data_IF_157688302332
#
_entry.id   IF_157688302332
#
_cell.length_a   1.000
_cell.length_b   1.000
_cell.length_c   1.000
_cell.angle_alpha   90.00
_cell.angle_beta   90.00
_cell.angle_gamma   90.00
#
_symmetry.space_group_name_H-M   'P 1'
#
loop_
_entity.id
_entity.type
_entity.pdbx_description
1 polymer ?
#
# COMPACT_ATOMS: atom_id res chain seq x y z
N UNK A 1 25.67 17.09 -7.68
CA UNK A 1 25.57 15.97 -8.24
C UNK A 1 25.25 14.77 -7.58
N UNK A 2 25.37 14.24 -6.52
CA UNK A 2 24.47 12.97 -6.18
C UNK A 2 23.35 12.96 -6.10
N UNK A 3 22.43 14.26 -5.94
CA UNK A 3 21.14 14.24 -6.08
C UNK A 3 20.78 13.86 -7.54
N UNK A 4 21.33 14.31 -8.42
CA UNK A 4 20.63 14.22 -9.64
C UNK A 4 20.28 12.70 -10.46
N UNK A 5 21.21 11.82 -9.75
CA UNK A 5 21.17 10.61 -10.26
C UNK A 5 20.28 9.61 -9.40
N UNK A 6 20.32 10.07 -8.22
CA UNK A 6 18.90 9.79 -7.62
C UNK A 6 17.28 9.52 -7.93
N UNK A 7 17.15 10.67 -8.83
CA UNK A 7 15.97 11.30 -9.38
C UNK A 7 15.35 10.38 -9.84
N UNK A 8 15.93 9.79 -11.05
CA UNK A 8 15.14 8.97 -11.78
C UNK A 8 15.11 7.41 -11.13
N UNK A 9 16.09 6.55 -10.25
CA UNK A 9 16.07 5.94 -9.73
C UNK A 9 14.51 5.84 -8.32
N UNK A 10 14.53 7.39 -8.05
CA UNK A 10 13.64 7.59 -6.75
C UNK A 10 12.12 7.49 -7.37
N UNK A 11 12.46 7.90 -8.25
CA UNK A 11 10.99 8.06 -9.77
C UNK A 11 10.88 6.75 -9.86
N UNK A 12 11.91 5.57 -10.28
CA UNK A 12 10.89 3.94 -10.36
C UNK A 12 10.53 3.43 -9.16
N UNK A 13 11.46 3.53 -8.74
CA UNK A 13 10.69 3.14 -6.92
C UNK A 13 9.52 3.93 -6.91
N UNK A 14 9.34 4.56 -6.56
CA UNK A 14 7.83 5.15 -6.36
C UNK A 14 6.86 5.01 -7.18
N UNK A 15 7.42 4.92 -8.84
CA UNK A 15 5.94 3.89 -9.72
C UNK A 15 6.07 2.19 -9.07
N UNK A 16 6.89 1.61 -8.73
CA UNK A 16 6.93 0.39 -8.56
C UNK A 16 6.10 0.33 -7.45
N UNK A 17 6.41 1.22 -6.28
CA UNK A 17 5.65 0.90 -5.01
C UNK A 17 4.10 1.20 -5.27
N UNK A 18 3.85 2.20 -6.06
CA UNK A 18 2.38 2.50 -6.41
C UNK A 18 1.78 1.44 -6.86
N UNK A 19 2.26 1.16 -8.20
CA UNK A 19 1.54 0.03 -8.87
C UNK A 19 1.20 -1.47 -7.92
N UNK A 20 2.29 -1.64 -6.91
CA UNK A 20 2.05 -2.88 -6.19
C UNK A 20 1.33 -2.47 -5.21
N UNK A 21 1.02 -1.56 -5.03
CA UNK A 21 -0.07 -1.22 -3.59
C UNK A 21 -1.38 -1.23 -4.31
N UNK A 22 -1.53 -0.57 -5.85
CA UNK A 22 -2.33 -0.65 -6.06
C UNK A 22 -3.09 -2.52 -6.65
N UNK A 23 -2.14 -2.95 -7.22
CA UNK A 23 -2.13 -3.88 -7.45
C UNK A 23 -2.75 -4.93 -6.37
N UNK A 24 -2.55 -4.72 -5.03
CA UNK A 24 -2.91 -5.53 -3.69
C UNK A 24 -4.24 -5.25 -3.39
N UNK A 25 -4.12 -3.76 -3.57
CA UNK A 25 -5.87 -3.38 -3.24
C UNK A 25 -6.56 -3.51 -4.09
N UNK A 26 -6.31 -4.06 -5.54
CA UNK A 26 -7.29 -4.42 -6.60
C UNK A 26 -7.56 -5.78 -5.97
N UNK A 27 -6.65 -6.69 -5.93
CA UNK A 27 -6.74 -7.98 -5.99
C UNK A 27 -7.87 -8.27 -4.49
N UNK A 28 -7.36 -7.75 -3.73
CA UNK A 28 -8.24 -7.79 -2.11
C UNK A 28 -9.76 -6.83 -2.83
N UNK A 29 -9.95 -6.31 -3.27
CA UNK A 29 -11.27 -5.68 -3.87
C UNK A 29 -12.17 -6.98 -4.58
N UNK A 30 -11.26 -7.36 -5.82
CA UNK A 30 -12.12 -9.06 -6.44
C UNK A 30 -12.06 -9.41 -5.42
N UNK A 31 -11.17 -10.38 -4.54
CA UNK A 31 -11.20 -11.11 -3.74
C UNK A 31 -11.88 -10.99 -2.57
N UNK A 32 -12.80 -10.01 -2.38
CA UNK A 32 -13.91 -9.49 -1.55
C UNK A 32 -15.28 -9.88 -2.16
N UNK A 33 -15.22 -9.60 -3.61
CA UNK A 33 -16.36 -9.64 -4.47
C UNK A 33 -16.44 -11.03 -4.63
N UNK A 34 -15.35 -11.74 -4.56
CA UNK A 34 -16.07 -13.93 -5.49
C UNK A 34 -16.24 -14.40 -4.52
N UNK A 35 -15.29 -13.93 -3.21
CA UNK A 35 -14.70 -15.19 -1.86
C UNK A 35 -15.27 -14.29 -0.45
N UNK A 36 -16.04 -13.55 -0.80
CA UNK A 36 -16.56 -12.43 0.81
C UNK A 36 -17.49 -13.20 1.60
N UNK A 37 -17.50 -13.48 2.47
CA UNK A 37 -18.42 -13.82 3.77
C UNK A 37 -18.24 -12.88 4.43
N UNK A 38 -19.58 -12.50 5.10
CA UNK A 38 -20.44 -11.73 5.71
C UNK A 38 -20.06 -12.20 6.93
N UNK A 39 -19.43 -12.31 8.24
CA UNK A 39 -19.41 -12.73 10.06
C UNK A 39 -19.32 -11.52 10.95
N UNK A 40 -19.64 -12.28 12.08
CA UNK A 40 -19.68 -11.20 13.49
C UNK A 40 -18.19 -11.98 14.01
N UNK A 41 -17.70 -10.86 14.37
CA UNK A 41 -16.35 -10.88 14.79
C UNK A 41 -15.95 -9.94 15.96
N UNK A 42 -15.17 -10.58 16.86
CA UNK A 42 -14.79 -10.08 18.18
C UNK A 42 -13.36 -9.51 17.58
N UNK A 43 -13.41 -7.95 18.37
CA UNK A 43 -11.62 -7.52 17.85
C UNK A 43 -10.91 -8.23 19.63
N UNK A 44 -9.76 -9.17 18.92
CA UNK A 44 -9.03 -9.77 19.59
C UNK A 44 -7.81 -8.94 19.68
N UNK A 45 -7.00 -8.13 19.29
CA UNK A 45 -6.52 -7.07 20.01
C UNK A 45 -6.53 -5.54 19.16
N UNK A 46 -5.94 -4.59 19.67
CA UNK A 46 -5.67 -2.80 18.45
C UNK A 46 -4.45 -2.83 18.77
N UNK A 47 -3.77 -2.60 17.51
CA UNK A 47 -2.28 -2.27 17.52
C UNK A 47 -2.32 -1.16 17.15
N UNK A 48 -1.91 -0.32 17.68
CA UNK A 48 -1.64 1.56 17.12
C UNK A 48 -0.45 1.45 16.43
N UNK A 49 0.33 0.78 16.50
CA UNK A 49 1.78 1.09 15.48
C UNK A 49 1.87 0.57 14.61
N UNK A 50 1.36 -0.02 14.23
CA UNK A 50 0.62 -0.99 12.55
C UNK A 50 -0.79 -0.22 12.03
N UNK A 51 -1.42 0.00 13.31
CA UNK A 51 -2.23 0.64 12.57
C UNK A 51 -3.87 -0.42 12.15
N UNK A 52 -3.62 -1.32 13.19
CA UNK A 52 -5.23 -2.68 12.61
C UNK A 52 -5.16 -2.98 13.54
N UNK A 53 -5.85 -3.31 13.62
CA UNK A 53 -7.42 -4.49 14.88
C UNK A 53 -7.04 -6.18 14.44
N UNK A 54 -7.01 -6.67 14.99
CA UNK A 54 -7.06 -8.32 14.90
C UNK A 54 -8.43 -8.63 15.28
N UNK A 55 -8.99 -9.26 14.35
CA UNK A 55 -10.41 -9.82 15.14
C UNK A 55 -10.66 -11.10 15.05
N UNK A 56 -11.11 -12.37 15.90
CA UNK A 56 -11.57 -13.73 15.48
C UNK A 56 -12.73 -13.81 15.51
N UNK A 57 -13.11 -14.71 14.09
CA UNK A 57 -14.19 -14.87 14.10
C UNK A 57 -14.88 -16.79 13.93
N UNK A 58 -15.63 -17.29 13.87
CA UNK A 58 -16.31 -18.28 13.38
C UNK A 58 -16.41 -18.54 12.07
N UNK A 59 -15.93 -19.60 11.33
CA UNK A 59 -16.42 -19.90 10.19
C UNK A 59 -17.40 -20.44 9.80
N UNK A 60 -18.43 -20.39 8.54
CA UNK A 60 -19.76 -21.65 8.73
C UNK A 60 -19.34 -22.51 9.14
N UNK A 61 -18.42 -23.73 8.95
CA UNK A 61 -18.36 -24.94 9.51
C UNK A 61 -18.14 -25.04 11.31
N UNK A 62 -17.62 -23.94 11.59
CA UNK A 62 -17.66 -23.85 13.44
C UNK A 62 -16.25 -23.61 13.62
N UNK A 63 -15.14 -24.05 12.27
CA UNK A 63 -13.73 -23.44 12.79
C UNK A 63 -13.65 -22.14 13.70
N UNK A 64 -12.42 -22.00 13.78
CA UNK A 64 -11.97 -20.36 14.42
C UNK A 64 -10.94 -19.99 13.16
N UNK A 65 -11.63 -18.48 13.24
CA UNK A 65 -10.84 -18.04 11.74
C UNK A 65 -10.21 -16.29 12.75
N UNK A 66 -9.33 -16.03 11.82
CA UNK A 66 -8.28 -14.94 12.46
C UNK A 66 -8.21 -13.95 11.02
N UNK A 67 -8.60 -12.75 11.45
CA UNK A 67 -8.43 -11.55 10.37
C UNK A 67 -7.76 -10.04 10.62
N UNK A 68 -7.56 -9.44 10.05
CA UNK A 68 -6.95 -8.17 10.39
C UNK A 68 -7.61 -7.26 9.64
N UNK A 69 -8.10 -6.07 10.13
CA UNK A 69 -8.61 -4.77 9.75
C UNK A 69 -7.73 -3.58 9.71
N UNK A 70 -7.52 -3.22 8.36
CA UNK A 70 -6.57 -2.04 8.27
C UNK A 70 -6.72 -0.95 8.55
N UNK A 71 -6.28 0.24 9.30
CA UNK A 71 -7.69 1.47 9.38
C UNK A 71 -7.45 2.64 8.68
N UNK A 72 -6.13 2.03 7.98
CA UNK A 72 -5.92 2.94 6.47
C UNK A 72 -7.36 3.42 5.15
N UNK A 73 -7.98 2.32 5.65
CA UNK A 73 -9.48 2.64 5.24
C UNK A 73 -10.37 3.38 5.17
N UNK A 74 -10.31 3.16 7.16
CA UNK A 74 -11.31 4.20 7.49
C UNK A 74 -11.02 5.83 8.05
N UNK A 75 -11.70 6.41 8.32
CA UNK A 75 -11.71 7.71 8.66
C UNK A 75 -11.53 7.68 10.19
N UNK A 76 -10.66 8.82 10.71
CA UNK A 76 -9.86 8.71 12.40
C UNK A 76 -11.38 8.23 13.06
N UNK A 77 -11.99 8.88 13.37
CA UNK A 77 -13.75 7.91 14.25
C UNK A 77 -14.11 7.14 13.99
N UNK A 78 -13.97 6.02 13.25
CA UNK A 78 -14.72 4.77 12.95
C UNK A 78 -13.46 3.79 13.66
N UNK A 79 -12.26 3.89 13.38
CA UNK A 79 -11.15 3.14 13.65
C UNK A 79 -11.18 3.69 15.48
N UNK A 80 -10.80 4.80 16.00
CA UNK A 80 -11.06 5.35 17.46
C UNK A 80 -11.70 4.16 18.21
N UNK A 81 -13.39 4.20 17.34
CA UNK A 81 -14.28 3.94 17.95
C UNK A 81 -14.28 2.45 18.14
N UNK A 82 -13.17 1.24 17.76
CA UNK A 82 -12.99 0.18 18.07
C UNK A 82 -12.20 -0.62 19.27
N UNK A 83 -12.83 -1.15 19.95
CA UNK A 83 -12.30 -1.42 21.24
C UNK A 83 -12.32 -3.01 21.64
N UNK A 84 -11.01 -3.57 21.99
CA UNK A 84 -11.01 -4.95 22.38
C UNK A 84 -12.12 -5.39 23.34
N UNK A 85 -12.67 -6.60 22.67
CA UNK A 85 -13.82 -7.32 22.95
C UNK A 85 -15.21 -6.89 22.38
N UNK A 86 -15.03 -5.91 21.59
CA UNK A 86 -16.19 -5.57 20.63
C UNK A 86 -16.97 -6.38 20.02
N UNK A 87 -17.81 -7.05 19.91
CA UNK A 87 -18.48 -7.48 18.32
C UNK A 87 -18.54 -6.37 17.39
N UNK A 88 -18.39 -6.93 15.86
CA UNK A 88 -17.93 -5.78 14.68
C UNK A 88 -18.61 -6.82 13.76
N UNK A 89 -19.19 -6.67 12.58
CA UNK A 89 -19.62 -6.95 11.22
C UNK A 89 -18.60 -7.09 10.30
N UNK A 90 -17.69 -8.03 9.93
CA UNK A 90 -16.80 -8.31 9.06
C UNK A 90 -17.29 -8.91 7.81
N UNK A 91 -16.37 -8.62 6.68
CA UNK A 91 -16.22 -9.61 5.31
C UNK A 91 -14.93 -9.55 5.33
N UNK A 92 -14.51 -10.95 5.29
CA UNK A 92 -13.38 -11.77 5.19
C UNK A 92 -13.73 -12.31 4.02
N UNK A 93 -12.34 -13.03 3.23
CA UNK A 93 -12.21 -13.84 2.24
C UNK A 93 -12.14 -15.54 3.11
N UNK A 94 -13.23 -15.90 2.41
CA UNK A 94 -13.63 -17.89 2.84
C UNK A 94 -12.92 -18.85 1.76
N UNK A 95 -11.78 -18.53 1.58
CA UNK A 95 -10.62 -18.95 0.38
C UNK A 95 -9.02 -18.85 0.94
N UNK A 96 -8.73 -19.90 0.85
CA UNK A 96 -6.98 -19.65 0.55
C UNK A 96 -6.50 -19.24 -0.04
N UNK A 97 -6.37 -18.04 -0.29
CA UNK A 97 -5.65 -16.87 -1.65
C UNK A 97 -5.21 -15.44 -0.45
N UNK A 98 -4.38 -14.86 -1.87
CA UNK A 98 -3.89 -14.02 -1.65
C UNK A 98 -4.80 -12.95 -0.53
N UNK A 99 -4.24 -12.56 0.82
CA UNK A 99 -5.22 -11.23 1.58
C UNK A 99 -6.25 -12.33 1.91
N UNK A 100 -6.17 -13.51 2.11
CA UNK A 100 -6.89 -14.13 3.66
C UNK A 100 -7.18 -14.00 4.86
N UNK A 101 -5.84 -13.17 4.76
CA UNK A 101 -5.70 -13.07 6.30
C UNK A 101 -6.20 -11.20 7.00
N UNK A 102 -7.31 -10.77 5.80
CA UNK A 102 -7.72 -9.31 5.81
C UNK A 102 -9.09 -9.39 5.73
N UNK A 103 -9.62 -8.25 6.78
CA UNK A 103 -11.02 -8.68 6.69
C UNK A 103 -11.44 -7.15 6.69
N UNK A 104 -12.98 -6.25 6.30
CA UNK A 104 -12.58 -5.27 6.59
C UNK A 104 -14.23 -5.15 7.14
N UNK A 105 -14.53 -3.74 7.75
CA UNK A 105 -15.71 -3.54 7.71
C UNK A 105 -16.77 -3.66 7.18
N UNK A 106 -18.13 -4.32 7.66
CA UNK A 106 -19.04 -4.57 6.26
C UNK A 106 -19.78 -3.26 6.03
N UNK A 107 -20.10 -2.17 7.24
CA UNK A 107 -20.60 -1.06 7.13
C UNK A 107 -19.98 -0.52 6.27
N UNK A 108 -18.60 -0.36 5.98
CA UNK A 108 -17.56 0.78 5.66
C UNK A 108 -16.92 0.27 4.24
N UNK A 109 -17.72 -1.33 3.67
CA UNK A 109 -16.98 -1.56 2.45
C UNK A 109 -17.08 -0.38 1.59
N UNK A 110 -18.01 0.25 1.54
CA UNK A 110 -17.53 1.31 0.10
C UNK A 110 -16.54 2.17 0.47
N UNK A 111 -16.21 2.46 2.00
CA UNK A 111 -15.07 3.27 1.78
C UNK A 111 -13.79 2.84 1.69
N UNK A 112 -13.41 1.40 1.86
CA UNK A 112 -12.56 0.41 1.42
C UNK A 112 -12.44 0.25 0.00
N UNK A 113 -13.89 0.12 -0.81
CA UNK A 113 -13.74 0.61 -2.34
C UNK A 113 -13.10 2.28 -2.73
N UNK A 114 -13.69 2.65 -2.28
CA UNK A 114 -13.43 4.35 -2.18
C UNK A 114 -11.89 4.88 -2.17
N UNK A 115 -11.25 4.14 -1.30
CA UNK A 115 -9.92 4.49 -0.92
C UNK A 115 -9.11 4.54 -2.16
N UNK A 116 -8.12 5.83 -1.82
CA UNK A 116 -7.14 6.54 -2.81
C UNK A 116 -6.13 5.25 -2.94
N UNK A 117 -6.27 4.68 -4.31
CA UNK A 117 -4.98 3.52 -4.58
C UNK A 117 -3.59 4.10 -4.39
N UNK A 118 -3.30 4.78 -4.57
CA UNK A 118 -1.93 5.21 -3.71
C UNK A 118 -2.49 6.60 -3.28
N UNK A 119 -1.26 6.35 -1.57
CA UNK A 119 -1.55 7.72 -0.88
C UNK A 119 -0.68 8.76 -1.52
N UNK A 120 -1.15 10.14 -1.16
CA UNK A 120 -0.38 11.32 -2.08
C UNK A 120 0.64 11.55 -1.74
N UNK A 121 1.72 10.78 -0.77
CA UNK A 121 2.86 11.18 -0.66
C UNK A 121 3.48 10.47 -1.89
N UNK A 122 3.36 9.34 -2.26
CA UNK A 122 3.76 8.45 -3.81
C UNK A 122 4.01 9.44 -4.67
N UNK A 123 2.11 10.38 -4.64
CA UNK A 123 2.21 10.87 -6.11
C UNK A 123 2.80 12.39 -6.02
N UNK A 124 3.48 12.46 -4.97
CA UNK A 124 4.28 14.01 -4.48
C UNK A 124 5.90 13.35 -4.79
N UNK A 125 6.28 12.34 -4.80
CA UNK A 125 7.76 12.23 -4.79
C UNK A 125 7.56 11.65 -7.12
N UNK A 126 6.65 11.19 -7.24
CA UNK A 126 6.54 10.68 -8.60
C UNK A 126 6.31 11.92 -9.62
N UNK A 127 5.63 12.51 -8.79
CA UNK A 127 5.24 14.33 -9.83
C UNK A 127 6.72 15.25 -9.33
N UNK A 128 7.49 15.46 -8.71
CA UNK A 128 8.60 15.89 -8.20
C UNK A 128 9.37 15.19 -8.73
N UNK A 129 9.96 14.46 -9.26
CA UNK A 129 11.09 13.40 -9.91
C UNK A 129 10.70 13.63 -11.01
N UNK A 130 9.59 13.40 -11.85
CA UNK A 130 9.05 13.89 -12.93
C UNK A 130 9.19 14.77 -13.48
N UNK A 131 9.37 16.16 -12.93
CA UNK A 131 9.23 17.44 -12.86
C UNK A 131 11.27 17.55 -13.16
N UNK A 132 12.08 17.25 -12.23
CA UNK A 132 13.60 16.85 -12.47
C UNK A 132 13.74 16.73 -13.83
N UNK A 133 12.97 15.19 -14.05
CA UNK A 133 13.31 14.46 -15.72
C UNK A 133 12.82 15.43 -16.76
N UNK A 134 11.85 16.31 -16.56
CA UNK A 134 11.13 17.12 -17.61
C UNK A 134 12.21 18.58 -17.07
N UNK A 135 12.35 19.11 -16.59
CA UNK A 135 12.67 20.27 -16.74
C UNK A 135 14.60 20.01 -16.51
N UNK A 136 15.16 18.68 -16.12
CA UNK A 136 16.84 18.54 -16.43
C UNK A 136 17.02 17.53 -16.91
N UNK A 137 16.62 17.04 -18.09
CA UNK A 137 16.93 16.24 -18.84
C UNK A 137 18.51 15.77 -19.01
N UNK A 138 19.50 16.23 -18.83
CA UNK A 138 20.48 16.36 -18.68
C UNK A 138 20.89 15.30 -17.57
N UNK A 139 20.23 15.16 -16.49
CA UNK A 139 20.56 14.04 -15.43
C UNK A 139 20.43 12.92 -15.22
N UNK A 140 19.44 12.47 -16.45
CA UNK A 140 18.88 11.42 -17.17
C UNK A 140 20.34 10.73 -17.97
N UNK A 141 20.79 11.53 -18.74
CA UNK A 141 22.06 11.08 -19.09
C UNK A 141 23.65 11.11 -18.81
N UNK A 142 23.52 11.23 -17.08
CA UNK A 142 24.88 11.58 -16.51
C UNK A 142 25.16 10.64 -16.21
N UNK A 143 24.15 9.20 -16.64
CA UNK A 143 24.88 7.82 -16.29
C UNK A 143 25.07 7.15 -17.68
N UNK A 144 25.02 7.85 -18.62
CA UNK A 144 25.41 7.44 -20.29
C UNK A 144 26.87 8.63 -20.67
N UNK A 145 27.22 9.52 -19.60
CA UNK A 145 28.65 9.85 -19.81
C UNK A 145 29.88 8.87 -19.79
N UNK A 146 30.49 9.04 -20.92
CA UNK A 146 31.54 7.60 -21.01
C UNK A 146 32.88 7.88 -20.66
N UNK A 147 32.60 6.76 -19.01
CA UNK A 147 33.65 6.94 -18.13
C UNK A 147 35.11 7.74 -18.13
N UNK A 148 35.30 7.05 -19.78
CA UNK A 148 36.43 7.62 -20.62
C UNK A 148 36.83 9.01 -20.82
N UNK A 149 35.86 9.94 -20.75
CA UNK A 149 36.09 10.98 -20.95
C UNK A 149 35.99 11.87 -19.54
N UNK A 150 35.78 11.17 -18.58
CA UNK A 150 35.78 12.15 -17.29
C UNK A 150 37.30 11.52 -16.78
N UNK A 151 38.04 10.53 -17.24
CA UNK A 151 39.48 10.29 -16.88
C UNK A 151 40.68 10.79 -18.05
N UNK A 152 40.41 11.25 -19.19
CA UNK A 152 41.55 11.55 -19.42
C UNK A 152 41.99 12.67 -19.05
N UNK A 153 43.28 12.82 -18.49
CA UNK A 153 43.77 13.91 -18.07
C UNK A 153 44.44 14.36 -19.37
N UNK A 154 44.13 15.80 -19.27
CA UNK A 154 44.56 16.60 -20.34
C UNK A 154 46.17 16.89 -20.50
N UNK A 155 47.04 16.25 -20.54
CA UNK A 155 48.26 16.51 -21.19
C UNK A 155 48.93 16.79 -22.32
N UNK A 156 47.92 18.28 -22.12
CA UNK A 156 48.86 19.44 -23.20
C UNK A 156 49.86 19.64 -23.00
N UNK A 157 51.09 19.14 -23.39
CA UNK A 157 52.16 19.57 -23.97
C UNK A 157 52.67 21.17 -23.96
#
# INVERSE_FOLDING_TARGET
MFIASLAPLMFLVGVIAGLDQYGQHRRLLENLQVYGAETDAVISYVDEENQRNGVDFLHPDGSPGFASVDWRYYAPDVYQSLKYGQTIRIIYIDALVSGSDRAVLAEHYDAVKAYPRIPPDIWWVLGVSLLLIVFKPQFVFLGMIDFSELLSPSFET
#
